data_IF_697609561374
#
_entry.id   IF_697609561374
#
_cell.length_a   1.000
_cell.length_b   1.000
_cell.length_c   1.000
_cell.angle_alpha   90.00
_cell.angle_beta   90.00
_cell.angle_gamma   90.00
#
_symmetry.space_group_name_H-M   'P 1'
#
loop_
_entity.id
_entity.type
_entity.pdbx_description
1 polymer ?
#
# COMPACT_ATOMS: atom_id res chain seq x y z
N UNK A 1 -11.15 4.99 -7.78
CA UNK A 1 -10.12 5.83 -8.36
C UNK A 1 -10.18 5.09 -10.35
N UNK A 2 -10.26 6.47 -10.93
CA UNK A 2 -10.69 6.27 -12.63
C UNK A 2 -9.46 5.86 -13.66
N UNK A 3 -8.25 5.69 -13.03
CA UNK A 3 -7.37 5.23 -14.10
C UNK A 3 -6.83 3.65 -13.86
N UNK A 4 -6.98 3.37 -14.97
CA UNK A 4 -6.37 1.70 -14.66
C UNK A 4 -4.99 1.25 -14.77
N UNK A 5 -3.94 1.44 -13.77
CA UNK A 5 -2.54 2.04 -13.97
C UNK A 5 -3.06 0.12 -13.54
N UNK A 6 -1.93 -1.07 -14.24
CA UNK A 6 -2.04 -2.22 -13.36
C UNK A 6 -0.86 -2.00 -11.73
N UNK A 7 -1.21 -2.66 -10.94
CA UNK A 7 -0.71 -2.56 -9.44
C UNK A 7 0.76 -2.71 -9.52
N UNK A 8 1.58 -3.52 -10.34
CA UNK A 8 2.41 -3.89 -10.67
C UNK A 8 3.44 -2.21 -11.22
N UNK A 9 2.90 -1.79 -11.82
CA UNK A 9 3.35 -0.44 -11.97
C UNK A 9 3.78 0.53 -10.89
N UNK A 10 2.14 0.37 -10.55
CA UNK A 10 2.00 1.62 -9.02
C UNK A 10 2.97 0.79 -7.99
N UNK A 11 3.13 -0.12 -7.74
CA UNK A 11 4.72 -0.51 -7.03
C UNK A 11 5.90 -0.39 -6.94
N UNK A 12 6.18 -0.43 -8.66
CA UNK A 12 7.54 -0.09 -9.30
C UNK A 12 7.86 1.69 -8.79
N UNK A 13 6.92 2.12 -9.01
CA UNK A 13 6.65 3.78 -8.82
C UNK A 13 6.82 4.04 -6.93
N UNK A 14 6.21 3.33 -6.46
CA UNK A 14 5.92 3.35 -4.72
C UNK A 14 7.61 3.13 -4.35
N UNK A 15 8.41 2.18 -4.73
CA UNK A 15 9.58 2.52 -4.33
C UNK A 15 10.29 2.98 -4.56
N UNK A 16 10.35 3.90 -6.09
CA UNK A 16 11.10 5.10 -6.19
C UNK A 16 10.86 6.13 -5.08
N UNK A 17 9.81 6.60 -4.78
CA UNK A 17 9.44 7.89 -3.70
C UNK A 17 9.51 7.01 -2.11
N UNK A 18 9.81 5.82 -2.05
CA UNK A 18 10.02 4.93 -0.81
C UNK A 18 8.94 5.06 0.03
N UNK A 19 7.50 4.28 -0.71
CA UNK A 19 6.84 3.85 0.06
C UNK A 19 6.29 2.43 0.10
N UNK A 20 6.04 1.70 0.93
CA UNK A 20 5.99 0.39 1.29
C UNK A 20 4.54 -0.37 0.15
N UNK A 21 4.65 -0.78 -0.08
CA UNK A 21 3.42 -1.79 -0.72
C UNK A 21 2.10 -1.59 0.32
N UNK A 22 2.22 -1.43 1.58
CA UNK A 22 1.11 -1.83 2.55
C UNK A 22 0.31 0.03 2.47
N UNK A 23 1.53 1.02 2.25
CA UNK A 23 1.34 2.33 2.14
C UNK A 23 0.30 2.48 0.52
N UNK A 24 0.90 1.92 -0.15
CA UNK A 24 0.09 1.79 -1.19
C UNK A 24 -1.32 1.20 -1.40
N UNK A 25 -1.37 -0.08 -0.92
CA UNK A 25 -2.82 -0.69 -0.81
C UNK A 25 -3.76 0.29 0.17
N UNK A 26 -3.20 0.94 0.98
CA UNK A 26 -4.16 1.23 2.25
C UNK A 26 -4.98 2.63 1.21
N UNK A 27 -3.67 3.51 0.47
CA UNK A 27 -4.49 4.67 -0.23
C UNK A 27 -5.06 4.25 -1.19
N UNK A 28 -5.12 3.10 -1.99
CA UNK A 28 -5.97 2.35 -2.90
C UNK A 28 -7.17 2.02 -2.28
N UNK A 29 -7.51 1.41 -1.14
CA UNK A 29 -8.99 0.80 -0.48
C UNK A 29 -9.26 2.29 0.18
N UNK A 30 -8.68 3.28 0.33
CA UNK A 30 -8.98 4.82 0.91
C UNK A 30 -8.77 5.01 2.35
N UNK A 31 -8.12 3.54 3.12
CA UNK A 31 -7.96 3.39 4.52
C UNK A 31 -6.64 4.05 5.04
N UNK A 32 -6.78 4.28 5.98
CA UNK A 32 -5.49 4.56 6.83
C UNK A 32 -4.78 3.32 6.74
N UNK A 33 -3.17 3.59 7.13
CA UNK A 33 -1.89 2.90 6.91
C UNK A 33 -1.89 2.19 8.55
N UNK A 34 -2.29 2.71 9.24
CA UNK A 34 -2.38 2.15 10.63
C UNK A 34 -3.43 1.19 10.60
N UNK A 35 -5.02 1.64 10.29
CA UNK A 35 -5.78 0.33 10.01
C UNK A 35 -5.67 -0.69 9.35
N UNK A 36 -4.68 -0.55 8.37
CA UNK A 36 -4.42 -1.44 7.09
C UNK A 36 -3.00 -2.27 8.04
N UNK A 37 -2.38 -2.01 8.85
CA UNK A 37 -1.52 -2.64 9.51
C UNK A 37 -2.21 -3.50 10.34
N UNK A 38 -3.36 -2.87 11.89
CA UNK A 38 -4.17 -4.07 12.59
C UNK A 38 -5.02 -5.08 11.75
N UNK A 39 -4.91 -4.75 9.98
CA UNK A 39 -5.95 -6.07 9.15
C UNK A 39 -4.99 -7.37 9.25
N UNK A 40 -3.35 -7.13 9.62
CA UNK A 40 -2.10 -8.00 8.96
C UNK A 40 -2.08 -8.72 10.19
N UNK A 41 -2.03 -10.06 10.06
CA UNK A 41 -1.26 -10.76 10.99
C UNK A 41 0.09 -10.93 10.92
N UNK A 42 0.67 -9.80 10.93
CA UNK A 42 2.35 -9.97 10.99
C UNK A 42 2.69 -9.26 12.39
N UNK A 43 2.87 -10.10 13.58
CA UNK A 43 3.40 -10.36 14.88
C UNK A 43 4.53 -9.23 14.81
N UNK A 44 5.73 -9.46 13.99
CA UNK A 44 6.74 -8.94 13.96
C UNK A 44 7.56 -7.68 12.50
N UNK A 45 6.30 -7.72 11.67
CA UNK A 45 6.29 -6.23 11.47
C UNK A 45 6.59 -4.79 11.32
N UNK A 46 7.66 -4.89 12.10
CA UNK A 46 7.94 -3.16 12.23
C UNK A 46 9.73 -3.37 11.80
#
# INVERSE_FOLDING_TARGET
>A
MRYRANVFVIEKFARLVRMTNLQVDAIMRGESFEDAMQTRRVPDAR
#
